data_IF_134800940151
#
_entry.id   IF_134800940151
#
_cell.length_a   1.000
_cell.length_b   1.000
_cell.length_c   1.000
_cell.angle_alpha   90.00
_cell.angle_beta   90.00
_cell.angle_gamma   90.00
#
_symmetry.space_group_name_H-M   'P 1'
#
loop_
_entity.id
_entity.type
_entity.pdbx_description
1 polymer ?
#
# COMPACT_ATOMS: atom_id res chain seq x y z
N UNK A 1 9.03 -0.37 4.57
CA UNK A 1 9.71 -1.47 3.55
C UNK A 1 8.48 -2.64 3.09
N UNK A 2 8.15 -2.99 2.06
CA UNK A 2 7.33 -4.01 1.59
C UNK A 2 7.95 -5.44 1.46
N UNK A 3 9.40 -5.24 1.80
CA UNK A 3 10.16 -6.65 1.56
C UNK A 3 10.19 -7.79 0.31
N UNK A 4 9.59 -7.55 -0.95
CA UNK A 4 9.49 -7.95 -2.07
C UNK A 4 10.40 -8.91 -2.15
N UNK A 5 10.94 -10.40 -2.57
CA UNK A 5 11.03 -11.13 -2.39
C UNK A 5 11.18 -12.30 -3.61
N UNK A 6 12.35 -13.22 -4.12
CA UNK A 6 12.12 -13.61 -5.62
C UNK A 6 12.37 -12.78 -6.94
N UNK A 7 13.34 -13.29 -8.09
CA UNK A 7 13.50 -12.86 -9.02
C UNK A 7 12.66 -12.00 -9.70
N UNK A 8 10.79 -12.83 -9.93
CA UNK A 8 9.98 -12.84 -10.70
C UNK A 8 9.33 -11.62 -10.43
N UNK A 9 9.38 -11.40 -8.77
CA UNK A 9 8.98 -9.83 -8.10
C UNK A 9 10.01 -8.68 -8.64
N UNK A 10 10.69 -8.95 -8.36
CA UNK A 10 11.83 -7.95 -8.98
C UNK A 10 11.69 -7.53 -10.31
N UNK A 11 11.30 -8.25 -11.38
CA UNK A 11 11.14 -8.29 -12.26
C UNK A 11 10.05 -7.90 -13.06
N UNK A 12 9.09 -8.00 -11.91
CA UNK A 12 7.61 -7.20 -12.45
C UNK A 12 7.49 -5.97 -11.94
N UNK A 13 8.04 -5.87 -10.70
CA UNK A 13 8.19 -4.20 -10.17
C UNK A 13 9.39 -3.39 -11.13
N UNK A 14 10.21 -4.34 -11.79
CA UNK A 14 10.78 -3.24 -12.46
C UNK A 14 10.41 -2.95 -13.53
N UNK A 15 9.72 -3.44 -14.45
CA UNK A 15 8.50 -3.20 -15.84
C UNK A 15 7.62 -2.44 -15.35
N UNK A 16 7.07 -2.46 -14.27
CA UNK A 16 5.77 -1.71 -13.85
C UNK A 16 6.78 -0.14 -13.31
N UNK A 17 7.80 -0.15 -12.91
CA UNK A 17 7.93 1.45 -12.41
C UNK A 17 9.79 2.00 -12.87
N UNK A 18 10.29 0.93 -14.09
CA UNK A 18 10.88 1.44 -15.03
C UNK A 18 12.09 1.48 -14.12
N UNK A 19 12.56 0.77 -13.14
CA UNK A 19 13.77 0.63 -12.26
C UNK A 19 14.33 -0.87 -12.62
N UNK A 20 15.45 -0.66 -12.31
CA UNK A 20 16.32 -2.11 -12.40
C UNK A 20 16.68 -2.43 -10.92
N UNK A 21 15.48 -3.17 -10.61
CA UNK A 21 15.52 -3.81 -9.05
C UNK A 21 15.70 -5.01 -9.43
N UNK A 22 15.94 -5.59 -10.53
CA UNK A 22 16.53 -7.15 -10.76
C UNK A 22 18.26 -6.94 -11.01
N UNK A 23 19.28 -6.03 -11.23
CA UNK A 23 20.32 -5.33 -11.59
C UNK A 23 20.62 -5.07 -10.05
N UNK A 24 19.68 -4.30 -9.74
CA UNK A 24 19.91 -3.52 -8.36
C UNK A 24 18.79 -3.67 -7.07
N UNK A 25 19.06 -4.70 -6.00
CA UNK A 25 17.70 -4.90 -5.25
C UNK A 25 17.97 -4.05 -4.25
N UNK A 26 19.00 -3.25 -4.13
CA UNK A 26 18.91 -2.18 -3.04
C UNK A 26 17.76 -0.91 -3.65
N UNK A 27 17.73 -0.65 -4.52
CA UNK A 27 16.59 0.12 -4.88
C UNK A 27 15.36 -0.40 -4.44
N UNK A 28 14.71 -1.35 -4.17
CA UNK A 28 13.56 -1.78 -3.52
C UNK A 28 13.48 -1.01 -1.71
N UNK A 29 15.10 -0.77 -1.24
CA UNK A 29 15.56 -0.35 -0.04
C UNK A 29 14.83 1.51 0.35
N UNK A 30 15.12 1.96 -1.18
CA UNK A 30 14.91 3.68 -1.23
C UNK A 30 13.93 3.55 -0.49
N UNK A 31 13.47 4.63 0.15
CA UNK A 31 12.32 5.06 0.46
C UNK A 31 10.84 5.38 -0.32
N UNK A 32 11.70 5.91 -1.69
CA UNK A 32 11.21 6.73 -2.58
C UNK A 32 10.59 6.06 -3.50
N UNK A 33 11.22 4.69 -3.87
CA UNK A 33 10.62 3.42 -4.77
C UNK A 33 10.09 2.51 -4.02
N UNK A 34 10.37 2.22 -2.53
CA UNK A 34 9.50 1.13 -1.96
C UNK A 34 7.68 1.72 -1.78
N UNK A 35 7.92 3.52 -1.46
CA UNK A 35 6.45 4.07 -1.40
C UNK A 35 5.96 4.26 -2.42
N UNK A 36 6.67 4.04 -3.82
CA UNK A 36 5.96 3.64 -5.15
C UNK A 36 5.24 2.21 -5.30
N UNK A 37 6.47 1.28 -4.89
CA UNK A 37 5.90 -0.49 -4.60
C UNK A 37 4.91 -0.76 -3.79
N UNK A 38 4.67 -0.10 -2.91
CA UNK A 38 3.85 -0.07 -1.81
C UNK A 38 2.42 0.57 -2.26
N UNK A 39 2.33 1.36 -2.54
CA UNK A 39 1.32 2.61 -3.29
C UNK A 39 0.16 1.35 -4.75
N UNK A 40 1.77 1.12 -5.62
CA UNK A 40 1.03 0.63 -6.64
C UNK A 40 0.21 -0.45 -6.31
N UNK A 41 1.22 -1.57 -5.37
CA UNK A 41 0.65 -2.53 -5.16
C UNK A 41 -0.28 -2.97 -4.40
N UNK A 42 -0.64 -1.72 -3.59
CA UNK A 42 -2.16 -1.84 -2.67
C UNK A 42 -3.12 -1.46 -3.96
N UNK A 43 -3.13 -0.15 -4.95
CA UNK A 43 -4.01 0.37 -5.84
C UNK A 43 -4.68 -1.01 -6.40
N UNK A 44 -3.76 -1.66 -6.94
CA UNK A 44 -3.63 -3.05 -7.90
C UNK A 44 -3.76 -4.43 -7.08
N UNK A 45 -4.20 -4.31 -5.80
CA UNK A 45 -3.95 -5.62 -5.29
C UNK A 45 -2.84 -6.52 -5.36
N UNK A 46 -1.83 -5.93 -5.93
CA UNK A 46 -0.24 -7.16 -6.39
C UNK A 46 0.56 -7.96 -5.80
N UNK A 47 0.12 -7.60 -4.34
CA UNK A 47 0.56 -8.47 -3.19
C UNK A 47 -0.66 -9.52 -2.84
N UNK A 48 -1.20 -9.58 -2.59
CA UNK A 48 -2.25 -10.71 -1.91
C UNK A 48 -3.62 -11.20 -3.26
N UNK A 49 -3.75 -10.01 -3.69
CA UNK A 49 -5.15 -9.87 -4.97
C UNK A 49 -6.16 -9.60 -4.32
N UNK A 50 -6.15 -8.74 -3.06
CA UNK A 50 -6.68 -7.68 -2.76
C UNK A 50 -6.36 -6.43 -2.55
N UNK A 51 -7.20 -5.64 -3.21
CA UNK A 51 -7.20 -4.08 -3.29
C UNK A 51 -7.57 -2.64 -2.38
N UNK A 52 -6.93 -1.73 -2.64
CA UNK A 52 -7.79 -0.60 -2.07
C UNK A 52 -9.17 -0.37 -1.88
N UNK A 53 -9.70 -0.71 -3.23
CA UNK A 53 -10.96 -0.38 -3.29
C UNK A 53 -11.96 -1.56 -2.78
N UNK A 54 -11.19 -2.92 -2.39
CA UNK A 54 -11.93 -3.69 -1.10
C UNK A 54 -12.05 -3.09 0.09
N UNK A 55 -11.36 -2.56 0.32
CA UNK A 55 -11.74 -1.78 2.10
C UNK A 55 -12.03 -0.37 2.05
N UNK A 56 -11.68 0.59 1.15
CA UNK A 56 -11.54 1.74 1.17
C UNK A 56 -11.97 2.46 -0.23
N UNK A 57 -13.40 2.68 -0.33
CA UNK A 57 -14.07 3.05 -1.37
C UNK A 57 -15.11 4.16 -0.88
N UNK A 58 -15.97 4.39 -1.42
CA UNK A 58 -16.90 5.65 -1.37
C UNK A 58 -17.72 5.39 -0.64
N UNK A 59 -17.72 3.63 -0.20
CA UNK A 59 -19.29 2.85 0.53
C UNK A 59 -18.25 3.10 2.21
N UNK A 60 -17.24 3.00 2.12
CA UNK A 60 -16.90 2.54 3.49
C UNK A 60 -14.82 2.65 3.29
N UNK A 61 -14.97 2.69 5.08
CA UNK A 61 -12.95 2.50 5.38
C UNK A 61 -12.87 1.85 6.63
N UNK A 62 -11.92 0.29 5.93
CA UNK A 62 -11.58 -0.35 6.89
C UNK A 62 -10.46 -0.49 6.77
N UNK A 63 -9.78 0.03 7.69
CA UNK A 63 -8.60 0.22 7.46
C UNK A 63 -7.84 -0.93 8.06
N UNK A 64 -8.54 -1.55 9.25
CA UNK A 64 -8.06 -3.03 10.14
C UNK A 64 -7.83 -4.12 9.06
N UNK A 65 -8.72 -4.31 8.29
CA UNK A 65 -8.67 -5.31 7.22
C UNK A 65 -8.04 -4.81 5.70
N UNK A 66 -7.98 -3.21 5.34
CA UNK A 66 -6.77 -3.00 4.41
C UNK A 66 -5.36 -3.96 5.03
N UNK A 67 -5.04 -4.25 6.02
CA UNK A 67 -3.62 -4.70 6.16
C UNK A 67 -3.24 -5.90 5.60
N UNK A 68 -4.96 -6.56 5.19
CA UNK A 68 -4.23 -8.06 4.26
C UNK A 68 -3.95 -7.58 2.98
N UNK A 69 -4.19 -6.35 1.89
CA UNK A 69 -3.51 -5.91 1.00
C UNK A 69 -2.23 -6.51 0.69
N UNK A 70 -1.21 -5.74 1.71
CA UNK A 70 -0.19 -6.29 1.91
C UNK A 70 0.69 -7.69 2.59
N UNK A 71 0.12 -8.51 3.44
CA UNK A 71 0.63 -9.34 4.53
C UNK A 71 -0.91 -9.95 4.86
N UNK A 72 -0.85 -11.17 4.95
CA UNK A 72 -1.83 -12.71 5.81
C UNK A 72 -1.92 -11.78 7.37
N UNK A 73 -0.64 -11.04 7.72
CA UNK A 73 -0.97 -10.81 9.49
C UNK A 73 -1.56 -9.71 9.68
N UNK A 74 -2.41 -9.44 9.37
CA UNK A 74 -4.25 -8.35 9.91
C UNK A 74 -4.34 -8.66 11.38
N UNK A 75 -4.31 -10.08 12.14
CA UNK A 75 -4.46 -10.29 13.95
C UNK A 75 -3.37 -9.83 14.32
N UNK A 76 -2.25 -9.76 13.73
CA UNK A 76 -0.89 -8.81 14.36
C UNK A 76 -0.91 -7.86 14.23
N UNK A 77 -0.98 -7.23 13.46
CA UNK A 77 -0.53 -5.95 13.49
C UNK A 77 -1.94 -4.75 12.95
N UNK A 78 -2.44 -5.55 12.05
CA UNK A 78 -4.21 -4.64 11.85
C UNK A 78 -4.47 -3.48 12.34
N UNK A 79 -4.63 -3.88 13.94
CA UNK A 79 -4.86 -2.86 15.01
C UNK A 79 -3.92 -1.48 14.49
N UNK A 80 -2.76 -1.86 15.17
CA UNK A 80 -1.49 -0.97 14.98
C UNK A 80 -1.70 0.22 13.37
N UNK A 81 -1.76 -0.92 12.92
CA UNK A 81 -1.42 0.07 11.20
C UNK A 81 -3.10 1.07 10.96
N UNK A 82 -3.88 0.25 11.49
CA UNK A 82 -5.30 1.17 11.56
C UNK A 82 -5.72 2.05 12.48
N UNK A 83 -4.70 2.39 13.59
CA UNK A 83 -4.70 3.41 14.56
C UNK A 83 -3.61 4.53 13.29
N UNK A 84 -2.63 4.24 13.21
CA UNK A 84 -1.91 5.18 12.12
C UNK A 84 -2.59 6.26 10.70
N UNK A 85 -2.95 4.72 10.23
CA UNK A 85 -4.44 5.24 9.19
C UNK A 85 -5.32 6.34 9.60
N UNK A 86 -5.92 5.92 10.67
CA UNK A 86 -6.82 6.71 11.65
C UNK A 86 -5.99 8.16 11.46
N UNK A 87 -5.20 8.29 12.24
CA UNK A 87 -4.56 9.70 12.66
C UNK A 87 -3.68 10.17 11.67
N UNK A 88 -3.67 9.67 10.75
CA UNK A 88 -3.19 10.64 8.91
C UNK A 88 -4.72 10.71 8.58
N UNK A 89 -5.37 10.24 8.61
CA UNK A 89 -7.08 10.71 8.03
C UNK A 89 -7.63 12.02 9.34
N UNK A 90 -7.31 12.12 10.52
CA UNK A 90 -7.87 12.91 11.33
C UNK A 90 -7.20 13.97 10.93
N UNK A 91 -5.89 13.96 10.60
CA UNK A 91 -4.60 15.07 10.61
C UNK A 91 -5.20 15.96 9.13
N UNK A 92 -5.66 14.76 8.49
CA UNK A 92 -5.86 15.70 6.93
C UNK A 92 -7.44 16.17 6.85
N UNK A 93 -8.21 15.72 7.53
CA UNK A 93 -9.77 16.13 7.77
C UNK A 93 -9.57 17.59 8.57
N UNK A 94 -8.39 17.74 9.26
CA UNK A 94 -8.21 19.01 10.34
C UNK A 94 -7.86 19.83 9.84
N UNK A 95 -7.37 19.82 8.71
CA UNK A 95 -5.98 20.71 7.38
C UNK A 95 -7.38 20.89 6.76
N UNK A 96 -8.51 20.50 6.64
CA UNK A 96 -9.59 21.22 5.68
C UNK A 96 -9.20 20.22 4.31
N UNK A 97 -8.89 18.99 4.52
CA UNK A 97 -9.13 17.77 3.78
C UNK A 97 -10.12 17.43 3.16
N UNK A 98 -11.28 17.35 2.47
CA UNK A 98 -12.75 16.17 2.70
C UNK A 98 -12.05 15.12 1.41
N UNK A 99 -12.55 14.32 1.04
CA UNK A 99 -13.26 13.62 0.50
C UNK A 99 -14.29 14.07 -0.65
N UNK A 100 -13.73 14.21 -1.90
CA UNK A 100 -14.41 14.90 -3.05
C UNK A 100 -15.49 13.65 -3.70
N UNK A 101 -16.69 13.98 -3.25
CA UNK A 101 -17.66 13.42 -4.19
C UNK A 101 -17.66 13.37 -5.40
N UNK A 102 -17.46 12.39 -6.11
CA UNK A 102 -17.89 13.36 -7.70
C UNK A 102 -19.34 12.31 -7.85
N UNK A 103 -20.23 12.75 -8.07
CA UNK A 103 -21.51 12.97 -8.92
C UNK A 103 -21.44 12.51 -10.12
#
# INVERSE_FOLDING_TARGET
>A
FVQITGRKHYQEWSDLLGYDLVGDPSLATDPQIAAQILVSGMQGGLFTGKALEDFINDEGTDFYHARSIVNGDMGTNGRRIAGYAQGYLTALENCGWRRRLWY
#
